data_IF_222017194410
#
_entry.id   IF_222017194410
#
_cell.length_a   1.000
_cell.length_b   1.000
_cell.length_c   1.000
_cell.angle_alpha   90.00
_cell.angle_beta   90.00
_cell.angle_gamma   90.00
#
_symmetry.space_group_name_H-M   'P 1'
#
loop_
_entity.id
_entity.type
_entity.pdbx_description
1 polymer ?
#
# COMPACT_ATOMS: atom_id res chain seq x y z
N UNK A 1 -23.22 -25.96 1.17
CA UNK A 1 -21.94 -26.03 1.13
C UNK A 1 -21.29 -25.84 0.24
N UNK A 2 -19.98 -24.70 -0.58
CA UNK A 2 -19.60 -23.43 -1.27
C UNK A 2 -18.13 -25.00 -1.79
N UNK A 3 -18.74 -25.66 -2.95
CA UNK A 3 -17.20 -26.20 -3.16
C UNK A 3 -15.76 -25.02 -3.84
N UNK A 4 -15.04 -25.48 -2.68
CA UNK A 4 -13.72 -25.18 -2.99
C UNK A 4 -13.23 -25.81 -4.33
N UNK A 5 -13.22 -24.55 -5.72
CA UNK A 5 -12.72 -25.13 -6.40
C UNK A 5 -11.05 -25.09 -6.71
N UNK A 6 -10.61 -25.92 -6.81
CA UNK A 6 -9.12 -26.36 -6.71
C UNK A 6 -9.09 -25.50 -8.22
N UNK A 7 -8.27 -23.93 -8.23
CA UNK A 7 -7.74 -23.49 -9.12
C UNK A 7 -6.25 -23.44 -9.25
N UNK A 8 -5.63 -23.43 -10.27
CA UNK A 8 -4.19 -23.82 -10.78
C UNK A 8 -3.25 -22.25 -10.64
N UNK A 9 -3.25 -22.31 -9.24
CA UNK A 9 -2.48 -20.90 -8.43
C UNK A 9 -1.21 -20.97 -8.88
N UNK A 10 -0.69 -19.46 -9.39
CA UNK A 10 1.07 -19.41 -9.76
C UNK A 10 1.47 -18.48 -8.65
N UNK A 11 1.98 -19.19 -7.53
CA UNK A 11 2.80 -18.44 -6.57
C UNK A 11 3.45 -17.72 -6.76
N UNK A 12 3.69 -16.03 -7.44
CA UNK A 12 5.54 -15.40 -7.21
C UNK A 12 5.36 -14.30 -5.85
N UNK A 13 6.81 -14.25 -6.33
CA UNK A 13 6.94 -13.23 -5.22
C UNK A 13 7.12 -11.74 -5.43
N UNK A 14 6.73 -10.76 -5.58
CA UNK A 14 6.88 -9.79 -5.54
C UNK A 14 7.24 -8.54 -4.70
N UNK A 15 8.21 -7.93 -5.33
CA UNK A 15 7.91 -6.61 -4.02
C UNK A 15 7.53 -5.60 -3.48
N UNK A 16 6.84 -5.50 -2.44
CA UNK A 16 5.91 -4.44 -2.16
C UNK A 16 5.86 -3.39 -2.98
N UNK A 17 6.71 -2.60 -3.50
CA UNK A 17 6.14 -1.56 -3.91
C UNK A 17 5.93 -1.80 -5.28
N UNK A 18 6.24 -3.00 -6.13
CA UNK A 18 5.05 -3.80 -7.11
C UNK A 18 3.49 -3.37 -6.79
N UNK A 19 3.34 -4.27 -5.20
CA UNK A 19 1.98 -4.66 -4.93
C UNK A 19 1.06 -3.81 -4.17
N UNK A 20 1.49 -2.03 -4.87
CA UNK A 20 0.69 -0.99 -3.85
C UNK A 20 -0.96 -0.87 -4.11
N UNK A 21 -1.35 -1.45 -5.13
CA UNK A 21 -2.61 -1.50 -5.19
C UNK A 21 -3.39 -2.49 -4.03
N UNK A 22 -2.53 -3.70 -3.87
CA UNK A 22 -3.05 -4.58 -2.99
C UNK A 22 -3.16 -4.35 -1.27
N UNK A 23 -2.15 -3.50 -1.35
CA UNK A 23 -1.70 -2.70 0.08
C UNK A 23 -2.83 -1.66 0.32
N UNK A 24 -2.85 -0.98 -0.29
CA UNK A 24 -4.42 0.42 -0.74
C UNK A 24 -5.27 -0.07 -0.44
N UNK A 25 -5.90 -1.17 -1.10
CA UNK A 25 -7.13 -1.97 -1.10
C UNK A 25 -7.71 -2.87 0.17
N UNK A 26 -6.46 -3.19 0.65
CA UNK A 26 -6.75 -3.93 2.05
C UNK A 26 -6.46 -3.27 3.25
N UNK A 27 -5.84 -1.69 3.13
CA UNK A 27 -6.16 -0.21 4.10
C UNK A 27 -7.23 0.01 3.85
N UNK A 28 -7.84 0.35 2.74
CA UNK A 28 -9.40 0.67 2.49
C UNK A 28 -10.04 -0.26 3.10
N UNK A 29 -10.10 -1.56 3.18
CA UNK A 29 -11.41 -2.12 3.63
C UNK A 29 -11.05 -2.05 5.30
N UNK A 30 -10.07 -1.55 5.79
CA UNK A 30 -9.70 -1.86 7.35
C UNK A 30 -10.75 -0.68 7.60
N UNK A 31 -10.20 0.45 6.91
CA UNK A 31 -10.77 1.88 7.02
C UNK A 31 -12.21 2.00 7.11
N UNK A 32 -12.81 1.18 6.34
CA UNK A 32 -14.48 0.85 6.12
C UNK A 32 -15.08 0.11 6.63
N UNK A 33 -16.01 0.02 7.16
CA UNK A 33 -16.57 -1.35 7.72
C UNK A 33 -17.78 -1.88 6.21
N UNK A 34 -18.09 -1.20 5.60
CA UNK A 34 -18.66 -1.61 4.62
C UNK A 34 -18.14 -2.31 3.71
N UNK A 35 -18.72 -3.56 3.11
CA UNK A 35 -17.75 -4.48 1.89
C UNK A 35 -17.88 -2.95 0.37
N UNK A 36 -16.20 -3.02 0.00
CA UNK A 36 -16.46 -2.00 -1.07
C UNK A 36 -16.08 -3.15 -2.50
N UNK A 37 -16.78 -2.77 -3.32
CA UNK A 37 -16.58 -3.27 -4.73
C UNK A 37 -16.61 -2.72 -5.75
N UNK A 38 -15.21 -2.59 -6.89
CA UNK A 38 -14.98 -1.51 -7.46
C UNK A 38 -14.81 -2.23 -8.62
N UNK A 39 -16.15 -2.43 -9.73
CA UNK A 39 -15.88 -2.97 -11.47
C UNK A 39 -15.29 -2.14 -12.04
N UNK A 40 -15.64 -0.78 -12.29
CA UNK A 40 -14.78 0.00 -13.08
C UNK A 40 -14.02 0.64 -12.30
N UNK A 41 -12.50 1.03 -13.46
CA UNK A 41 -11.63 1.74 -12.78
C UNK A 41 -12.16 3.01 -12.58
N UNK A 42 -13.50 3.48 -13.03
CA UNK A 42 -13.94 4.89 -12.80
C UNK A 42 -14.17 4.86 -11.38
N UNK A 43 -14.77 3.62 -10.74
CA UNK A 43 -15.60 3.60 -8.88
C UNK A 43 -14.50 3.49 -8.78
N UNK A 44 -13.16 3.83 -8.89
CA UNK A 44 -11.94 3.50 -7.65
C UNK A 44 -12.16 5.10 -7.34
N UNK A 45 -11.52 4.79 -6.02
CA UNK A 45 -10.88 6.49 -5.52
C UNK A 45 -9.54 6.99 -6.13
N UNK A 46 -9.65 7.83 -6.13
CA UNK A 46 -8.54 8.64 -6.76
C UNK A 46 -7.17 8.22 -6.28
N UNK A 47 -7.18 8.00 -5.06
CA UNK A 47 -5.61 7.47 -4.74
C UNK A 47 -5.36 6.02 -5.51
N UNK A 48 -6.25 5.24 -5.91
CA UNK A 48 -6.29 3.82 -6.21
C UNK A 48 -5.82 4.27 -7.52
N UNK A 49 -6.98 4.78 -8.11
CA UNK A 49 -6.31 5.23 -9.71
C UNK A 49 -4.71 6.11 -9.88
N UNK A 50 -4.55 6.31 -9.29
CA UNK A 50 -3.42 7.25 -9.37
C UNK A 50 -2.05 6.00 -9.14
N UNK A 51 -2.17 5.41 -8.28
CA UNK A 51 -1.65 3.96 -7.67
C UNK A 51 -1.40 2.77 -9.67
N UNK A 52 -2.48 2.49 -10.09
CA UNK A 52 -2.75 1.98 -11.25
C UNK A 52 -2.05 2.64 -12.42
N UNK A 53 -2.16 3.89 -12.43
CA UNK A 53 -1.53 4.19 -13.42
C UNK A 53 0.09 4.73 -13.57
N UNK A 54 0.74 4.60 -11.69
CA UNK A 54 1.57 4.86 -11.38
C UNK A 54 2.68 3.45 -12.29
N UNK A 55 1.63 2.39 -11.85
CA UNK A 55 2.49 0.89 -12.53
C UNK A 55 2.11 0.78 -13.96
N UNK A 56 1.46 1.37 -14.62
CA UNK A 56 0.86 0.91 -15.94
C UNK A 56 1.84 1.84 -16.30
N UNK A 57 2.53 3.10 -15.86
CA UNK A 57 4.13 3.81 -16.80
C UNK A 57 5.07 3.24 -16.23
N UNK A 58 5.17 1.79 -15.24
CA UNK A 58 6.26 1.26 -14.59
C UNK A 58 7.43 2.70 -14.01
N UNK A 59 6.89 3.42 -13.46
CA UNK A 59 7.30 4.49 -12.16
C UNK A 59 7.86 3.92 -11.29
N UNK A 60 9.00 4.23 -11.10
CA UNK A 60 9.85 3.52 -9.75
C UNK A 60 9.12 3.75 -8.13
N UNK A 61 8.54 3.16 -7.11
CA UNK A 61 8.36 3.80 -6.32
C UNK A 61 9.06 3.59 -5.37
N UNK A 62 9.80 4.49 -4.59
CA UNK A 62 10.65 4.25 -3.54
C UNK A 62 9.83 4.74 -1.98
N UNK A 63 10.20 3.66 -1.50
CA UNK A 63 9.69 4.63 -0.22
C UNK A 63 10.65 5.01 0.82
N UNK A 64 10.65 6.61 1.26
CA UNK A 64 11.71 6.87 2.00
C UNK A 64 11.15 6.93 3.26
N UNK A 65 11.88 6.35 4.24
CA UNK A 65 11.65 6.30 5.76
C UNK A 65 12.68 7.54 6.01
N UNK A 66 12.06 8.72 6.81
CA UNK A 66 13.54 9.34 7.49
C UNK A 66 13.56 8.97 9.00
N UNK A 67 14.46 9.03 9.67
CA UNK A 67 14.76 8.95 10.81
C UNK A 67 14.87 10.54 11.67
N UNK A 68 13.95 10.62 12.82
CA UNK A 68 14.50 11.48 13.42
C UNK A 68 16.14 11.66 14.46
N UNK A 69 16.89 12.36 13.51
CA UNK A 69 17.65 12.66 14.39
C UNK A 69 18.31 13.09 15.45
N UNK A 70 18.47 12.35 16.47
CA UNK A 70 18.33 13.21 17.84
C UNK A 70 19.67 14.40 18.16
N UNK A 71 19.07 15.63 18.58
CA UNK A 71 20.60 16.32 18.30
C UNK A 71 20.79 15.64 20.23
N UNK A 72 21.94 15.55 21.01
CA UNK A 72 22.62 15.51 21.30
C UNK A 72 22.58 16.94 22.48
N UNK A 73 21.78 17.02 23.21
CA UNK A 73 21.52 17.80 24.06
C UNK A 73 22.46 17.76 25.00
N UNK A 74 23.46 18.93 24.92
CA UNK A 74 24.38 18.93 26.58
C UNK A 74 23.72 19.64 27.49
N UNK A 75 23.60 18.89 28.61
CA UNK A 75 23.07 19.15 29.85
C UNK A 75 23.46 20.43 30.14
N UNK A 76 23.50 21.71 30.63
CA UNK A 76 23.40 22.88 31.07
C UNK A 76 24.14 22.34 32.38
N UNK A 77 25.24 22.13 32.62
CA UNK A 77 26.01 22.33 33.89
C UNK A 77 25.25 23.39 34.73
N UNK A 78 24.97 23.15 35.93
CA UNK A 78 24.21 24.50 36.70
C UNK A 78 25.70 25.47 36.85
N UNK A 79 25.84 26.56 36.99
CA UNK A 79 26.92 27.53 37.46
C UNK A 79 26.35 28.09 38.31
#
# INVERSE_FOLDING_TARGET
>A
MEEVRTQKVKIKHIFREGNQIADYLANLSINHIEKQEFNSFIDLPTTGKRIINMDKIQTPSIRIRYKKIRRHEVPRSDI
#
